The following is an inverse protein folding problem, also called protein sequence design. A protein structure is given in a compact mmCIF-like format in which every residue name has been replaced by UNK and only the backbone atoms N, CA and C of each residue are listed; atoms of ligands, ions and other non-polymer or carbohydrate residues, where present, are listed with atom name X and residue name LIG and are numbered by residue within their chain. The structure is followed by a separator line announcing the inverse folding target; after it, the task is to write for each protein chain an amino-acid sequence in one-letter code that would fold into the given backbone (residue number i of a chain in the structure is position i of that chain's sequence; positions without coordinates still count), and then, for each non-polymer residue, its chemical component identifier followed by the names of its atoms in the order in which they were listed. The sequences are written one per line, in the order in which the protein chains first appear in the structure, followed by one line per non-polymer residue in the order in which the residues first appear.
data_IF_339661030664
#
_entry.id   IF_339661030664
#
_cell.length_a   1.000
_cell.length_b   1.000
_cell.length_c   1.000
_cell.angle_alpha   90.00
_cell.angle_beta   90.00
_cell.angle_gamma   90.00
#
_symmetry.space_group_name_H-M   'P 1'
#
loop_
_entity.id
_entity.type
_entity.pdbx_description
1 polymer ?
#
# COMPACT_ATOMS: atom_id res chain seq x y z
N UNK A 1 -32.37 13.31 0.03
CA UNK A 1 -33.48 11.88 0.03
C UNK A 1 -32.20 10.93 -0.24
N UNK A 2 -32.51 10.11 1.06
CA UNK A 2 -31.57 8.91 0.83
C UNK A 2 -30.26 9.15 1.92
N UNK A 3 -30.01 9.12 2.65
CA UNK A 3 -28.81 9.14 3.62
C UNK A 3 -28.79 7.74 4.22
N UNK A 4 -27.65 6.60 4.16
CA UNK A 4 -28.01 5.08 4.56
C UNK A 4 -26.60 5.69 5.53
N UNK A 5 -26.46 5.57 6.98
CA UNK A 5 -25.54 5.95 8.27
C UNK A 5 -25.37 4.27 8.26
N UNK A 6 -24.38 3.73 9.16
CA UNK A 6 -23.79 2.59 9.07
C UNK A 6 -23.47 2.45 10.08
N UNK A 7 -24.31 1.94 11.87
CA UNK A 7 -24.47 2.27 12.73
C UNK A 7 -22.83 1.31 13.11
N UNK A 8 -22.25 2.10 14.35
CA UNK A 8 -21.69 1.43 15.34
C UNK A 8 -22.35 1.04 16.28
N UNK A 9 -22.19 -0.73 16.82
CA UNK A 9 -22.23 -1.02 18.24
C UNK A 9 -21.62 -0.39 19.44
N UNK A 10 -22.36 0.36 20.22
CA UNK A 10 -22.02 0.55 21.98
C UNK A 10 -22.83 -0.02 22.31
N UNK A 11 -22.31 -1.35 23.51
CA UNK A 11 -23.17 -1.72 24.40
C UNK A 11 -22.33 -0.60 25.71
N UNK A 12 -22.99 -0.52 26.77
CA UNK A 12 -22.59 0.69 28.09
C UNK A 12 -22.95 0.12 29.01
N UNK A 13 -22.74 -0.01 29.94
CA UNK A 13 -22.88 0.20 31.56
C UNK A 13 -21.86 -0.51 32.64
N UNK A 14 -21.11 0.44 32.70
CA UNK A 14 -21.29 1.14 34.44
C UNK A 14 -21.11 -0.42 35.49
N UNK A 15 -19.76 -0.43 36.50
CA UNK A 15 -19.56 0.55 37.41
C UNK A 15 -18.77 -0.19 38.05
N UNK A 16 -17.50 0.34 39.02
CA UNK A 16 -17.15 0.28 40.67
C UNK A 16 -15.78 -0.59 40.74
N UNK A 17 -14.93 0.52 41.25
CA UNK A 17 -13.91 0.45 42.44
C UNK A 17 -12.60 -0.33 42.31
N UNK A 18 -11.67 0.03 43.29
CA UNK A 18 -10.40 -0.18 43.93
C UNK A 18 -10.21 -1.34 44.20
N UNK A 19 -9.18 -2.30 44.45
CA UNK A 19 -8.06 -2.20 45.38
C UNK A 19 -6.95 -3.36 44.49
N UNK A 20 -5.83 -3.37 45.43
CA UNK A 20 -4.59 -3.78 45.31
C UNK A 20 -4.42 -4.82 45.19
N UNK A 21 -3.32 -5.15 44.10
CA UNK A 21 -1.76 -6.24 44.66
C UNK A 21 -2.31 -7.80 43.52
N UNK A 22 -0.91 -8.32 43.37
CA UNK A 22 -0.20 -9.28 43.41
C UNK A 22 -0.57 -9.89 41.87
N UNK A 23 1.04 -10.38 41.32
CA UNK A 23 1.02 -11.58 40.33
C UNK A 23 1.17 -12.51 41.30
N UNK A 24 1.75 -13.86 40.56
CA UNK A 24 1.40 -14.61 39.09
C UNK A 24 0.61 -15.92 39.01
N UNK A 25 1.05 -16.33 38.49
CA UNK A 25 0.48 -17.70 38.01
C UNK A 25 -0.30 -18.55 37.87
N UNK A 26 -0.56 -19.31 36.21
CA UNK A 26 -1.22 -20.54 36.28
C UNK A 26 -1.76 -20.57 34.97
N UNK A 27 -1.37 -20.41 33.82
CA UNK A 27 -2.03 -21.40 33.32
C UNK A 27 -2.33 -22.73 33.11
N UNK A 28 -3.61 -23.66 32.31
CA UNK A 28 -3.76 -25.28 32.35
C UNK A 28 -4.20 -24.96 30.66
N UNK A 29 -3.07 -26.42 30.49
CA UNK A 29 -3.12 -27.00 28.98
C UNK A 29 -4.70 -27.80 28.89
N UNK A 30 -5.04 -27.79 27.67
CA UNK A 30 -5.27 -28.43 26.48
C UNK A 30 -6.14 -29.53 27.70
N UNK A 31 -7.24 -29.91 27.04
CA UNK A 31 -8.12 -31.44 27.13
C UNK A 31 -9.24 -31.37 26.07
N UNK A 32 -8.58 -32.79 25.35
CA UNK A 32 -9.82 -33.34 24.55
C UNK A 32 -10.62 -34.27 25.47
N UNK A 33 -12.30 -34.48 24.70
CA UNK A 33 -12.86 -35.30 24.83
C UNK A 33 -14.21 -35.43 23.49
N UNK A 34 -14.31 -36.42 22.53
CA UNK A 34 -15.00 -36.92 21.75
C UNK A 34 -15.74 -37.87 22.36
N UNK A 35 -16.77 -38.28 21.24
CA UNK A 35 -18.13 -38.28 21.23
C UNK A 35 -19.54 -39.30 21.57
N UNK A 36 -20.43 -38.66 21.66
CA UNK A 36 -21.77 -39.69 20.81
C UNK A 36 -22.52 -39.91 21.37
N UNK A 37 -24.17 -40.00 20.21
CA UNK A 37 -25.33 -40.22 20.41
C UNK A 37 -26.37 -39.66 20.35
N UNK A 38 -27.27 -40.05 19.17
CA UNK A 38 -28.65 -39.60 19.13
C UNK A 38 -29.91 -40.18 19.34
N UNK A 39 -31.24 -40.01 19.49
CA UNK A 39 -31.67 -40.38 17.92
C UNK A 39 -33.07 -39.78 17.85
N UNK A 40 -33.12 -39.70 16.62
CA UNK A 40 -34.72 -40.02 15.81
C UNK A 40 -36.08 -39.59 15.63
N UNK A 41 -36.90 -39.07 14.79
CA UNK A 41 -37.92 -39.75 14.44
C UNK A 41 -38.27 -39.38 12.96
N UNK A 42 -39.02 -40.42 12.08
CA UNK A 42 -39.14 -40.05 10.69
C UNK A 42 -40.21 -39.33 10.31
N UNK A 43 -40.20 -39.11 9.02
CA UNK A 43 -41.11 -39.95 7.78
C UNK A 43 -40.69 -39.10 6.37
N UNK A 44 -41.50 -40.15 5.75
CA UNK A 44 -40.83 -40.55 4.33
C UNK A 44 -41.83 -40.15 2.73
N UNK A 45 -41.33 -39.73 1.92
CA UNK A 45 -41.91 -40.07 0.51
C UNK A 45 -43.14 -39.54 -0.26
N UNK A 46 -43.35 -39.60 -1.16
CA UNK A 46 -42.31 -39.88 -2.30
C UNK A 46 -42.31 -38.94 -3.67
N UNK A 47 -41.12 -39.32 -4.50
CA UNK A 47 -40.88 -39.09 -5.81
C UNK A 47 -41.89 -39.99 -6.74
N UNK A 48 -41.91 -39.47 -8.21
CA UNK A 48 -42.49 -40.02 -9.32
C UNK A 48 -44.42 -39.63 -9.46
N UNK A 49 -44.21 -38.53 -10.69
CA UNK A 49 -45.10 -38.72 -11.52
C UNK A 49 -45.06 -38.24 -12.82
N UNK A 50 -44.90 -38.27 -14.02
CA UNK A 50 -45.26 -38.18 -15.11
C UNK A 50 -44.69 -36.95 -15.78
N UNK A 51 -43.19 -36.76 -16.17
CA UNK A 51 -43.34 -37.00 -17.87
C UNK A 51 -44.75 -37.51 -18.73
N UNK A 52 -45.93 -36.38 -18.77
CA UNK A 52 -46.17 -36.68 -20.24
C UNK A 52 -46.94 -34.94 -20.58
N UNK A 53 -46.00 -34.32 -21.35
CA UNK A 53 -46.92 -33.53 -22.67
C UNK A 53 -45.74 -32.78 -23.06
N UNK A 54 -45.21 -33.29 -24.13
CA UNK A 54 -44.30 -32.82 -25.25
C UNK A 54 -45.53 -32.35 -26.49
N UNK A 55 -45.20 -31.23 -27.32
CA UNK A 55 -45.87 -30.96 -28.45
C UNK A 55 -47.13 -31.05 -28.56
N UNK A 56 -48.02 -30.03 -28.69
CA UNK A 56 -48.59 -29.08 -29.60
C UNK A 56 -48.86 -27.34 -29.28
N UNK A 57 -48.09 -26.82 -30.14
CA UNK A 57 -48.40 -25.26 -30.52
C UNK A 57 -47.57 -24.32 -30.87
N UNK A 58 -47.25 -25.03 -31.89
CA UNK A 58 -46.33 -24.05 -33.11
C UNK A 58 -47.69 -23.53 -33.87
N UNK A 59 -47.30 -21.76 -33.93
CA UNK A 59 -47.68 -20.97 -34.16
C UNK A 59 -48.05 -19.41 -33.89
N UNK A 60 -47.04 -18.55 -33.77
CA UNK A 60 -48.03 -17.39 -33.27
C UNK A 60 -47.01 -16.05 -32.61
N UNK A 61 -46.61 -15.43 -33.68
CA UNK A 61 -46.22 -13.65 -33.19
C UNK A 61 -44.83 -14.16 -32.63
N UNK A 62 -43.69 -14.19 -33.30
CA UNK A 62 -42.78 -13.49 -33.38
C UNK A 62 -43.35 -11.66 -33.02
N UNK A 63 -43.25 -10.87 -31.85
CA UNK A 63 -43.35 -9.66 -31.63
C UNK A 63 -42.43 -9.48 -30.58
N UNK A 64 -40.98 -9.71 -30.38
CA UNK A 64 -40.28 -9.42 -29.39
C UNK A 64 -39.88 -7.98 -29.64
N UNK A 65 -40.41 -6.76 -28.53
CA UNK A 65 -40.80 -6.02 -28.44
C UNK A 65 -39.13 -5.56 -28.01
N UNK A 66 -38.31 -4.89 -28.84
CA UNK A 66 -36.91 -4.23 -28.63
C UNK A 66 -37.21 -3.88 -27.56
N UNK A 67 -37.65 -4.28 -25.85
CA UNK A 67 -37.12 -3.43 -24.84
C UNK A 67 -35.55 -2.92 -24.88
N UNK A 68 -35.54 -1.83 -25.41
CA UNK A 68 -33.91 -0.87 -25.36
C UNK A 68 -33.41 -1.55 -24.08
N UNK A 69 -32.09 -1.71 -24.61
CA UNK A 69 -30.78 -2.06 -23.25
C UNK A 69 -30.93 -1.13 -22.48
N UNK A 70 -31.20 -1.21 -21.07
CA UNK A 70 -30.38 -0.25 -20.04
C UNK A 70 -29.20 0.04 -20.34
N UNK A 71 -28.92 1.14 -20.89
CA UNK A 71 -27.54 1.87 -21.03
C UNK A 71 -26.25 0.48 -21.33
N UNK A 72 -26.17 1.18 -22.69
CA UNK A 72 -25.17 0.22 -22.82
C UNK A 72 -23.45 0.74 -22.32
N UNK A 73 -23.17 1.41 -21.49
CA UNK A 73 -21.53 2.04 -20.82
C UNK A 73 -21.46 0.74 -20.03
N UNK A 74 -20.11 0.87 -19.84
CA UNK A 74 -19.01 -0.35 -19.20
C UNK A 74 -19.66 -0.26 -17.98
N UNK A 75 -19.73 -0.82 -16.67
CA UNK A 75 -20.52 -1.04 -15.52
C UNK A 75 -19.06 -0.92 -14.23
N UNK A 76 -19.07 -0.30 -13.42
CA UNK A 76 -18.07 0.01 -12.65
C UNK A 76 -17.79 -1.22 -11.75
N UNK A 77 -16.77 -1.15 -10.99
CA UNK A 77 -16.54 -2.70 -10.19
C UNK A 77 -15.71 -2.22 -9.40
N UNK A 78 -15.53 -2.90 -7.95
CA UNK A 78 -14.73 -2.60 -7.03
C UNK A 78 -14.67 -3.78 -6.23
N UNK A 79 -12.92 -4.07 -6.01
CA UNK A 79 -12.62 -5.13 -5.25
C UNK A 79 -11.71 -4.64 -4.14
N UNK A 80 -11.32 -4.99 -2.78
CA UNK A 80 -10.47 -4.94 -1.98
C UNK A 80 -10.34 -6.22 -1.57
N UNK A 81 -9.28 -6.21 -0.80
CA UNK A 81 -8.23 -7.11 -0.29
C UNK A 81 -6.91 -6.89 0.42
N UNK A 82 -6.55 -7.65 1.63
CA UNK A 82 -5.16 -7.84 2.06
C UNK A 82 -4.13 -7.80 1.37
N UNK A 83 -3.11 -6.85 0.37
CA UNK A 83 -1.87 -7.70 0.33
C UNK A 83 -0.09 -6.71 1.06
N UNK A 84 0.79 -7.42 1.02
CA UNK A 84 1.67 -6.67 1.31
C UNK A 84 1.24 -5.79 3.12
N UNK A 85 1.02 -6.58 3.46
CA UNK A 85 0.34 -6.36 5.30
C UNK A 85 -0.61 -5.00 5.25
N UNK A 86 -1.02 -4.46 3.96
CA UNK A 86 -2.04 -3.46 4.10
C UNK A 86 -3.52 -3.62 3.09
N UNK A 87 -4.83 -2.88 3.30
CA UNK A 87 -5.62 -3.01 2.69
C UNK A 87 -5.40 -2.40 1.09
N UNK A 88 -6.34 -3.26 0.07
CA UNK A 88 -5.51 -2.66 -1.49
C UNK A 88 -7.34 -2.72 -1.67
N UNK A 89 -7.19 -1.82 -2.58
CA UNK A 89 -8.65 -1.62 -3.54
C UNK A 89 -8.07 -1.46 -4.89
N UNK A 90 -8.78 -2.10 -5.60
CA UNK A 90 -8.95 -1.64 -7.69
C UNK A 90 -10.10 -1.78 -7.31
N UNK A 91 -9.93 -0.42 -8.42
CA UNK A 91 -11.93 -0.09 -9.25
C UNK A 91 -11.34 -0.19 -10.63
N UNK A 92 -12.68 -0.47 -11.23
CA UNK A 92 -12.01 -0.12 -12.92
C UNK A 92 -13.83 -0.37 -13.71
N UNK A 93 -13.83 0.17 -14.72
CA UNK A 93 -14.97 -0.07 -15.57
C UNK A 93 -14.87 -1.36 -16.62
N UNK A 94 -15.92 -1.97 -16.75
CA UNK A 94 -15.63 -3.75 -17.85
C UNK A 94 -17.02 -3.88 -18.49
N UNK A 95 -17.23 -4.02 -19.22
CA UNK A 95 -17.94 -4.90 -20.03
C UNK A 95 -18.63 -5.69 -19.62
N UNK A 96 -18.14 -6.49 -18.45
CA UNK A 96 -19.51 -7.76 -18.11
C UNK A 96 -18.50 -8.44 -16.73
N UNK A 97 -19.08 -8.78 -15.57
CA UNK A 97 -18.54 -9.67 -14.61
C UNK A 97 -17.97 -10.75 -14.78
N UNK A 98 -17.89 -11.33 -16.17
CA UNK A 98 -16.69 -12.22 -16.21
C UNK A 98 -15.24 -11.83 -16.17
N UNK A 99 -15.06 -10.60 -17.20
CA UNK A 99 -14.23 -9.67 -17.50
C UNK A 99 -13.68 -9.23 -16.17
N UNK A 100 -14.33 -8.69 -15.31
CA UNK A 100 -14.14 -7.64 -13.85
C UNK A 100 -13.45 -8.98 -13.46
N UNK A 101 -13.94 -10.00 -13.48
CA UNK A 101 -13.88 -11.04 -11.95
C UNK A 101 -12.17 -11.68 -12.67
N UNK A 102 -11.84 -12.15 -13.93
CA UNK A 102 -10.38 -12.39 -14.38
C UNK A 102 -9.49 -11.22 -14.44
N UNK A 103 -10.14 -10.33 -14.13
CA UNK A 103 -9.02 -9.20 -14.58
C UNK A 103 -8.38 -8.52 -13.10
N UNK A 104 -9.36 -8.81 -11.95
CA UNK A 104 -8.91 -8.13 -10.76
C UNK A 104 -8.36 -9.19 -10.10
N UNK A 105 -8.68 -11.02 -10.52
CA UNK A 105 -8.09 -12.48 -10.08
C UNK A 105 -6.15 -11.60 -10.19
N UNK A 106 -6.35 -11.77 -11.82
CA UNK A 106 -4.75 -11.47 -12.24
C UNK A 106 -4.27 -10.14 -11.58
N UNK A 107 -4.37 -9.30 -11.48
CA UNK A 107 -4.19 -8.13 -10.60
C UNK A 107 -3.82 -8.22 -9.49
N UNK A 108 -4.70 -9.06 -8.39
CA UNK A 108 -4.20 -9.58 -7.55
C UNK A 108 -3.26 -10.40 -7.08
N UNK A 109 -3.43 -11.43 -8.17
CA UNK A 109 -2.12 -12.69 -7.75
C UNK A 109 -0.88 -11.94 -8.61
N UNK A 110 -0.62 -11.02 -9.38
CA UNK A 110 0.69 -10.56 -9.42
C UNK A 110 1.16 -9.28 -8.28
N UNK A 111 0.44 -8.55 -7.51
CA UNK A 111 0.52 -8.03 -6.70
C UNK A 111 0.85 -9.23 -5.77
N UNK A 112 0.53 -10.09 -5.25
CA UNK A 112 1.27 -11.33 -4.56
C UNK A 112 2.36 -11.83 -4.59
N UNK A 113 2.39 -12.06 -5.98
CA UNK A 113 3.46 -12.27 -6.70
C UNK A 113 5.06 -11.47 -6.12
N UNK A 114 4.65 -10.18 -6.19
CA UNK A 114 5.19 -9.08 -6.08
C UNK A 114 5.98 -9.06 -4.43
N UNK A 115 4.64 -9.42 -4.12
CA UNK A 115 4.88 -9.85 -1.87
C UNK A 115 5.51 -11.31 -1.87
N UNK A 116 5.97 -11.88 -2.88
CA UNK A 116 7.09 -12.78 -2.17
C UNK A 116 8.42 -12.70 -2.52
N UNK A 117 8.49 -11.32 -3.60
CA UNK A 117 9.78 -10.83 -4.23
C UNK A 117 10.49 -10.04 -3.15
N UNK A 118 9.81 -8.81 -2.52
CA UNK A 118 9.72 -7.40 -2.08
C UNK A 118 9.74 -7.11 -0.78
N UNK A 119 8.84 -8.49 -0.08
CA UNK A 119 9.03 -8.34 1.27
C UNK A 119 10.54 -8.46 2.37
N UNK A 120 10.44 -7.49 2.92
CA UNK A 120 11.28 -7.30 4.52
C UNK A 120 10.76 -7.87 5.19
N UNK A 121 9.50 -8.47 5.53
CA UNK A 121 9.05 -8.96 6.52
C UNK A 121 8.91 -10.87 6.36
N UNK A 122 9.29 -11.24 5.33
CA UNK A 122 8.95 -12.72 4.96
C UNK A 122 10.11 -13.06 4.72
N UNK A 123 10.84 -14.10 5.73
CA UNK A 123 12.47 -14.94 5.24
C UNK A 123 12.09 -15.21 4.23
N UNK A 124 11.30 -16.05 3.61
CA UNK A 124 11.22 -16.91 2.05
C UNK A 124 11.31 -16.08 0.85
N UNK A 125 10.96 -14.57 0.92
CA UNK A 125 11.10 -13.64 -0.05
C UNK A 125 12.68 -13.43 -0.63
N UNK A 126 12.33 -12.98 -1.76
CA UNK A 126 13.71 -13.25 -2.78
C UNK A 126 14.57 -12.08 -1.94
N UNK A 127 14.11 -10.60 -1.65
CA UNK A 127 14.67 -10.07 -1.03
C UNK A 127 15.83 -10.38 -0.18
N UNK A 128 15.02 -11.11 0.74
CA UNK A 128 15.84 -11.54 2.22
C UNK A 128 16.52 -12.66 2.12
N UNK A 129 16.23 -13.39 0.99
CA UNK A 129 16.80 -14.51 1.17
C UNK A 129 18.31 -13.82 -0.02
N UNK A 130 17.86 -12.92 -0.64
CA UNK A 130 19.49 -11.95 -1.10
C UNK A 130 20.10 -11.49 0.06
N UNK A 131 19.91 -10.80 0.93
CA UNK A 131 20.26 -10.22 1.90
C UNK A 131 20.85 -11.30 2.66
N UNK A 132 20.56 -12.56 2.90
CA UNK A 132 21.30 -13.49 3.46
C UNK A 132 22.71 -13.73 3.06
N UNK A 133 22.81 -13.70 1.63
CA UNK A 133 24.51 -13.69 1.37
C UNK A 133 24.78 -12.36 0.60
N UNK A 134 24.54 -11.01 1.49
CA UNK A 134 25.28 -10.29 2.06
C UNK A 134 26.70 -10.15 2.21
N UNK A 135 27.84 -10.53 1.36
CA UNK A 135 29.08 -10.80 2.03
C UNK A 135 30.03 -9.77 0.46
N UNK A 136 30.84 -8.67 0.89
CA UNK A 136 31.20 -7.59 -0.07
C UNK A 136 32.36 -8.69 -0.90
N UNK A 137 32.06 -7.96 -2.16
CA UNK A 137 31.90 -8.88 -3.39
C UNK A 137 31.34 -9.71 -3.57
N UNK A 138 30.68 -10.21 -3.60
CA UNK A 138 29.88 -11.45 -3.59
C UNK A 138 28.65 -11.25 -4.67
N UNK A 139 28.60 -11.60 -5.91
CA UNK A 139 27.61 -11.47 -6.81
C UNK A 139 26.22 -12.15 -6.97
N UNK A 140 25.21 -11.92 -7.33
CA UNK A 140 23.86 -12.67 -6.82
C UNK A 140 23.16 -12.24 -7.72
N UNK A 141 22.40 -13.34 -9.08
CA UNK A 141 21.29 -12.91 -10.15
C UNK A 141 20.10 -12.58 -9.25
N UNK A 142 19.46 -12.17 -9.70
CA UNK A 142 18.34 -11.57 -9.04
C UNK A 142 16.85 -11.46 -10.21
N UNK A 143 16.14 -11.51 -9.64
CA UNK A 143 14.85 -11.47 -10.96
C UNK A 143 14.97 -9.97 -11.74
N UNK A 144 13.89 -9.83 -12.28
CA UNK A 144 13.96 -8.83 -13.27
C UNK A 144 13.12 -7.19 -12.22
N UNK A 145 11.87 -8.11 -11.15
CA UNK A 145 10.95 -7.58 -10.37
C UNK A 145 12.13 -6.48 -9.83
N UNK A 146 13.29 -7.48 -8.59
CA UNK A 146 13.67 -6.63 -7.97
C UNK A 146 14.76 -5.99 -8.70
N UNK A 147 15.59 -6.67 -9.64
CA UNK A 147 16.04 -5.57 -10.25
C UNK A 147 16.43 -4.19 -10.35
N UNK A 148 14.58 -3.98 -11.08
CA UNK A 148 14.09 -2.93 -11.63
C UNK A 148 13.95 -2.33 -10.60
N UNK A 149 13.20 -2.49 -9.14
CA UNK A 149 12.88 -1.83 -7.43
C UNK A 149 14.33 -1.10 -7.59
N UNK A 150 15.62 -2.60 -7.06
CA UNK A 150 16.92 -1.48 -6.89
C UNK A 150 17.20 -0.66 -7.78
N UNK A 151 17.06 -0.74 -8.74
CA UNK A 151 17.41 0.92 -9.91
C UNK A 151 16.72 1.71 -9.83
N UNK A 152 15.42 1.30 -9.76
CA UNK A 152 14.38 2.80 -9.24
C UNK A 152 15.31 3.26 -8.18
N UNK A 153 15.42 2.52 -6.96
CA UNK A 153 15.54 2.90 -5.93
C UNK A 153 17.03 3.91 -6.19
N UNK A 154 18.42 3.33 -6.51
CA UNK A 154 19.60 3.79 -6.41
C UNK A 154 19.33 5.30 -7.72
N UNK A 155 18.44 5.21 -8.48
CA UNK A 155 18.15 6.85 -9.06
C UNK A 155 17.86 7.91 -8.47
N UNK A 156 16.90 7.13 -7.46
CA UNK A 156 16.14 8.35 -6.49
C UNK A 156 17.20 8.69 -5.40
N UNK A 157 18.06 7.84 -5.22
CA UNK A 157 19.14 8.06 -4.08
C UNK A 157 19.62 9.14 -4.47
N UNK A 158 20.34 8.91 -5.43
CA UNK A 158 21.88 9.91 -6.33
C UNK A 158 20.60 11.17 -6.56
N UNK A 159 19.53 11.23 -7.08
CA UNK A 159 19.03 12.74 -6.87
C UNK A 159 18.42 13.28 -5.97
N UNK A 160 17.86 12.50 -4.31
CA UNK A 160 18.29 13.03 -3.17
C UNK A 160 19.02 13.43 -2.62
N UNK A 161 20.29 13.01 -3.05
CA UNK A 161 22.09 12.59 -2.11
C UNK A 161 21.83 11.84 -0.99
N UNK A 162 21.09 10.70 -1.23
CA UNK A 162 20.92 9.34 -0.05
C UNK A 162 19.64 10.04 0.52
N UNK A 163 19.36 10.82 0.56
CA UNK A 163 17.55 11.51 1.72
C UNK A 163 16.91 10.14 1.29
N UNK A 164 16.42 9.62 0.21
CA UNK A 164 15.91 8.16 0.01
C UNK A 164 17.16 6.89 -0.37
N UNK A 165 16.87 6.21 1.20
CA UNK A 165 18.10 4.86 0.57
C UNK A 165 17.56 3.93 1.09
N UNK A 166 17.51 2.84 0.18
CA UNK A 166 16.99 1.03 0.64
C UNK A 166 18.08 0.91 1.43
N UNK A 167 18.96 0.94 1.83
CA UNK A 167 19.56 0.00 2.58
C UNK A 167 19.85 0.10 4.26
N UNK A 168 18.96 1.12 4.20
CA UNK A 168 18.62 1.14 5.96
C UNK A 168 17.72 0.38 6.30
N UNK A 169 17.92 -0.68 5.43
CA UNK A 169 17.09 -2.35 6.47
C UNK A 169 17.11 -2.55 8.18
N UNK A 170 18.76 -2.04 8.30
CA UNK A 170 19.35 -2.43 9.94
C UNK A 170 18.50 -1.32 10.45
N UNK A 171 18.29 0.07 9.95
CA UNK A 171 18.25 1.22 10.67
C UNK A 171 16.43 0.75 10.85
N UNK A 172 15.60 0.32 9.98
CA UNK A 172 13.91 0.50 10.52
C UNK A 172 13.98 -0.66 11.33
N UNK A 173 14.85 -1.66 11.21
CA UNK A 173 14.87 -2.60 11.92
C UNK A 173 15.46 -2.30 13.76
N UNK A 174 15.89 -1.31 13.59
CA UNK A 174 16.54 -0.98 15.49
C UNK A 174 14.89 0.00 15.53
N UNK A 175 14.26 0.83 14.77
CA UNK A 175 13.50 1.20 15.38
C UNK A 175 11.75 0.68 15.71
N UNK A 176 11.73 -0.78 14.67
CA UNK A 176 10.56 -1.16 14.31
C UNK A 176 10.72 -1.69 16.58
N UNK A 177 11.99 -2.32 16.74
CA UNK A 177 12.26 -3.01 18.14
C UNK A 177 11.97 -1.61 19.06
N UNK A 178 12.42 -0.24 19.09
CA UNK A 178 12.44 0.83 19.61
C UNK A 178 11.31 1.16 20.34
N UNK A 179 9.98 0.99 18.87
CA UNK A 179 8.64 1.07 18.71
C UNK A 179 8.08 0.47 19.85
N UNK A 180 8.13 -0.99 19.81
CA UNK A 180 7.84 -2.17 20.40
C UNK A 180 8.47 -1.88 21.82
N UNK A 181 9.97 -1.36 22.24
CA UNK A 181 9.79 -1.21 23.33
C UNK A 181 9.62 0.06 23.95
N UNK A 182 9.19 0.74 23.13
CA UNK A 182 9.47 2.70 23.63
C UNK A 182 11.01 2.53 24.14
N UNK A 183 11.51 2.99 23.28
CA UNK A 183 13.20 2.84 24.44
C UNK A 183 13.79 3.26 22.68
N UNK A 184 14.83 4.20 23.21
CA UNK A 184 16.06 4.61 21.97
C UNK A 184 16.63 3.48 21.96
N UNK A 185 17.24 3.21 20.43
CA UNK A 185 17.83 2.31 19.93
C UNK A 185 19.59 2.59 21.28
N UNK A 186 20.01 1.66 21.13
CA UNK A 186 21.64 1.82 21.81
C UNK A 186 21.93 2.62 20.77
N UNK A 187 22.69 3.40 21.29
CA UNK A 187 23.70 4.14 20.46
C UNK A 187 24.77 3.35 19.66
N UNK A 188 25.63 2.29 20.11
CA UNK A 188 26.20 1.12 19.77
C UNK A 188 25.78 0.34 18.54
N UNK A 189 24.51 0.17 18.71
CA UNK A 189 23.69 -0.89 17.82
C UNK A 189 23.10 0.42 16.36
N UNK A 190 22.91 1.69 16.95
CA UNK A 190 22.84 2.82 15.88
C UNK A 190 23.50 2.83 14.93
N UNK A 191 25.21 3.03 15.80
CA UNK A 191 26.51 3.06 15.00
C UNK A 191 26.56 2.00 13.75
N UNK A 192 26.57 0.97 14.61
CA UNK A 192 26.49 -0.16 13.70
C UNK A 192 25.46 -0.28 12.19
N UNK A 193 24.62 0.35 12.62
CA UNK A 193 23.33 0.54 11.49
C UNK A 193 23.64 1.53 10.57
N UNK A 194 24.59 2.27 11.08
CA UNK A 194 24.55 3.79 10.03
C UNK A 194 25.61 2.90 8.80
N UNK A 195 26.75 2.57 9.55
CA UNK A 195 28.27 1.87 9.05
C UNK A 195 27.44 0.87 7.72
N UNK A 196 26.68 0.40 7.46
CA UNK A 196 25.77 -0.74 6.63
C UNK A 196 24.37 0.24 5.88
N UNK A 197 24.39 1.83 5.91
CA UNK A 197 23.50 2.79 5.41
C UNK A 197 24.34 3.45 4.83
N UNK A 198 24.47 3.43 3.52
CA UNK A 198 24.64 3.72 1.73
C UNK A 198 23.99 3.35 0.82
N UNK A 199 23.08 3.99 -0.21
CA UNK A 199 23.28 3.78 -1.51
C UNK A 199 24.26 3.10 -2.52
N UNK A 200 25.48 3.28 -2.36
CA UNK A 200 26.12 2.97 -2.63
C UNK A 200 26.76 1.59 -2.12
N UNK A 201 26.35 1.36 -1.61
CA UNK A 201 27.07 0.01 -0.64
C UNK A 201 26.63 -1.29 -1.78
N UNK A 202 25.81 -1.40 -3.38
CA UNK A 202 25.36 -2.20 -3.64
C UNK A 202 25.72 -1.88 -5.16
N UNK A 203 25.70 -3.10 -6.13
CA UNK A 203 26.02 -2.66 -7.82
C UNK A 203 25.09 -3.34 -8.10
N UNK A 204 24.53 -2.70 -9.24
CA UNK A 204 23.79 -3.33 -10.40
C UNK A 204 24.50 -3.44 -11.66
N UNK A 205 24.05 -5.01 -12.39
CA UNK A 205 24.45 -5.32 -13.20
C UNK A 205 22.98 -5.76 -14.59
N UNK A 206 22.88 -4.58 -15.49
CA UNK A 206 21.27 -5.05 -16.03
C UNK A 206 21.90 -5.79 -17.17
N UNK A 207 23.02 -5.60 -17.69
CA UNK A 207 23.19 -7.06 -18.59
C UNK A 207 22.91 -8.46 -18.18
N UNK A 208 23.43 -8.93 -16.59
CA UNK A 208 23.51 -9.87 -16.43
C UNK A 208 22.26 -10.11 -15.25
N UNK A 209 21.61 -9.47 -14.99
CA UNK A 209 20.43 -8.85 -13.83
C UNK A 209 21.23 -9.46 -12.87
N UNK A 210 22.31 -9.06 -12.34
CA UNK A 210 23.43 -9.35 -10.66
C UNK A 210 22.76 -7.92 -10.07
N UNK A 211 23.18 -8.28 -8.62
CA UNK A 211 23.47 -7.34 -7.21
C UNK A 211 24.98 -7.71 -6.83
N UNK A 212 26.32 -6.87 -6.59
CA UNK A 212 26.92 -7.20 -6.26
C UNK A 212 27.51 -6.41 -5.11
N UNK A 213 27.33 -6.78 -3.73
CA UNK A 213 27.42 -6.16 -2.67
C UNK A 213 28.48 -5.70 -2.55
N UNK A 214 28.78 -4.56 -1.87
CA UNK A 214 30.53 -3.83 -1.60
C UNK A 214 30.22 -3.79 0.12
N UNK A 215 29.67 -4.26 0.90
CA UNK A 215 29.88 -4.42 2.23
C UNK A 215 29.15 -5.63 2.59
N UNK A 216 29.41 -6.21 4.00
CA UNK A 216 28.69 -7.40 4.59
C UNK A 216 27.87 -6.84 5.26
N UNK A 217 26.70 -7.92 5.24
CA UNK A 217 25.63 -7.83 5.88
C UNK A 217 24.68 -6.53 5.96
N UNK A 218 24.85 -6.18 4.36
CA UNK A 218 23.96 -5.40 3.97
C UNK A 218 22.31 -6.01 3.90
N UNK A 219 21.42 -4.53 4.97
CA UNK A 219 20.26 -5.07 4.46
C UNK A 219 19.41 -4.24 3.98
N UNK A 220 18.13 -4.78 3.32
CA UNK A 220 17.48 -3.49 2.67
C UNK A 220 16.60 -3.69 2.81
N UNK A 221 15.48 -2.40 3.05
CA UNK A 221 14.02 -2.44 2.85
C UNK A 221 13.68 -1.53 1.84
N UNK A 222 12.74 -2.05 1.41
CA UNK A 222 11.82 -1.78 0.49
C UNK A 222 10.55 -1.25 0.79
N UNK A 223 10.42 -0.71 1.56
CA UNK A 223 8.83 -0.56 1.82
C UNK A 223 8.70 0.95 1.42
N UNK A 224 9.40 1.59 1.55
CA UNK A 224 9.39 3.26 0.50
C UNK A 224 9.15 3.49 -1.13
N UNK A 225 9.06 2.51 -1.95
CA UNK A 225 9.05 1.83 -3.34
C UNK A 225 8.11 1.30 -3.62
N UNK A 226 8.24 -0.24 -3.01
CA UNK A 226 7.76 -1.30 -3.30
C UNK A 226 5.68 -1.44 -3.64
N UNK A 227 5.36 -0.58 -3.37
CA UNK A 227 3.66 -1.09 -3.53
C UNK A 227 3.44 0.31 -4.51
N UNK A 228 4.26 1.46 -4.64
CA UNK A 228 4.22 1.84 -5.62
C UNK A 228 3.92 1.21 -6.91
N UNK A 229 5.43 0.23 -6.94
CA UNK A 229 5.88 -0.45 -7.83
C UNK A 229 4.89 -1.70 -8.04
N UNK A 230 4.09 -2.57 -7.25
CA UNK A 230 3.15 -3.16 -6.92
C UNK A 230 1.65 -2.53 -7.93
N UNK A 231 1.36 -1.41 -7.68
CA UNK A 231 0.27 -0.69 -8.15
C UNK A 231 0.63 -0.70 -9.67
N UNK A 232 1.34 -0.03 -10.11
CA UNK A 232 2.68 -0.30 -11.17
C UNK A 232 2.02 -1.34 -12.16
N UNK A 233 2.43 -2.35 -11.38
CA UNK A 233 2.48 -3.68 -12.66
C UNK A 233 0.60 -4.24 -12.27
N UNK A 234 -0.04 -3.78 -11.02
CA UNK A 234 -1.76 -4.26 -11.37
C UNK A 234 -2.02 -3.56 -12.22
N UNK A 235 -1.62 -1.86 -12.58
CA UNK A 235 -2.76 -1.33 -13.41
C UNK A 235 -1.82 -1.98 -15.14
N UNK A 236 -0.49 -2.04 -14.79
CA UNK A 236 0.16 -3.12 -15.84
C UNK A 236 -0.83 -4.18 -16.65
N UNK A 237 -1.49 -5.12 -15.84
CA UNK A 237 -1.99 -6.12 -15.64
C UNK A 237 -3.45 -5.80 -16.71
N UNK A 238 -4.14 -4.65 -15.69
CA UNK A 238 -5.65 -4.48 -15.90
C UNK A 238 -5.38 -4.29 -17.56
N UNK A 239 -4.42 -3.58 -17.88
CA UNK A 239 -4.30 -2.53 -18.88
C UNK A 239 -4.37 -3.96 -20.30
N UNK A 240 -3.55 -4.91 -20.20
CA UNK A 240 -3.90 -6.64 -21.29
C UNK A 240 -5.14 -7.27 -20.91
N UNK A 241 -5.68 -6.84 -19.65
CA UNK A 241 -7.26 -7.29 -19.89
C UNK A 241 -8.33 -6.27 -20.76
N UNK A 242 -7.78 -5.35 -21.63
CA UNK A 242 -8.32 -3.95 -22.07
C UNK A 242 -9.05 -2.92 -21.15
N UNK A 243 -8.85 -3.26 -19.81
CA UNK A 243 -9.51 -2.28 -18.89
C UNK A 243 -8.69 -1.05 -19.29
N UNK A 244 -9.09 0.16 -19.32
CA UNK A 244 -8.81 1.35 -19.59
C UNK A 244 -8.81 2.42 -18.67
N UNK A 245 -9.55 2.09 -18.01
CA UNK A 245 -9.94 3.13 -16.69
C UNK A 245 -9.90 2.74 -15.54
N UNK A 246 -8.94 2.80 -14.76
CA UNK A 246 -9.05 1.78 -13.35
C UNK A 246 -8.31 2.71 -12.31
N UNK A 247 -8.32 2.69 -10.90
CA UNK A 247 -7.28 3.11 -10.44
C UNK A 247 -6.99 1.75 -9.01
N UNK A 248 -5.67 1.95 -8.92
CA UNK A 248 -5.02 0.91 -8.18
C UNK A 248 -4.85 1.79 -6.72
N UNK A 249 -5.14 1.10 -5.87
CA UNK A 249 -5.40 1.95 -4.28
C UNK A 249 -4.51 1.00 -3.81
N UNK A 250 -3.15 1.30 -3.51
CA UNK A 250 -2.19 0.83 -2.46
C UNK A 250 -1.82 1.01 -0.99
N UNK A 251 -3.20 1.60 -0.18
CA UNK A 251 -3.00 2.21 1.25
C UNK A 251 -2.36 3.50 0.78
N UNK A 252 -3.10 4.37 -0.13
CA UNK A 252 -2.81 5.97 -0.37
C UNK A 252 -1.73 6.18 -1.36
N UNK A 253 -1.00 4.91 -1.91
CA UNK A 253 -0.11 4.92 -2.93
C UNK A 253 -1.11 4.40 -4.44
N UNK A 254 -1.74 5.94 -5.07
CA UNK A 254 -2.68 5.47 -6.13
C UNK A 254 -1.97 5.85 -7.42
N UNK A 255 -2.21 4.73 -8.15
CA UNK A 255 -2.39 5.05 -9.77
C UNK A 255 -3.75 4.30 -10.27
N UNK A 256 -3.95 6.14 -11.47
CA UNK A 256 -4.86 5.89 -12.29
C UNK A 256 -4.67 5.66 -13.72
N UNK A 257 -5.09 5.42 -14.11
CA UNK A 257 -5.43 5.04 -16.17
C UNK A 257 -6.24 6.50 -16.33
N UNK A 258 -7.28 6.44 -17.78
CA UNK A 258 -7.94 7.27 -18.53
C UNK A 258 -8.80 7.59 -17.13
N UNK A 259 -9.68 8.64 -17.37
CA UNK A 259 -10.92 8.93 -16.53
C UNK A 259 -11.88 8.12 -16.34
N UNK A 260 -13.11 7.81 -15.33
CA UNK A 260 -14.08 7.19 -15.50
C UNK A 260 -14.87 7.83 -16.37
N UNK A 261 -16.06 6.86 -17.44
CA UNK A 261 -16.50 6.92 -18.11
C UNK A 261 -17.30 8.72 -17.82
N UNK A 262 -18.02 9.20 -18.71
CA UNK A 262 -18.48 11.00 -18.53
C UNK A 262 -17.99 11.63 -17.67
N UNK A 263 -16.39 11.42 -17.53
CA UNK A 263 -15.81 12.22 -15.83
C UNK A 263 -14.47 12.80 -16.82
N UNK A 264 -14.02 13.71 -16.33
CA UNK A 264 -12.99 14.41 -17.04
C UNK A 264 -11.56 13.95 -16.47
N UNK A 265 -11.73 13.33 -14.99
CA UNK A 265 -10.61 12.71 -14.14
C UNK A 265 -11.14 11.98 -12.91
N UNK A 266 -10.46 11.36 -12.24
CA UNK A 266 -10.16 10.63 -10.92
C UNK A 266 -10.17 11.63 -9.79
N UNK A 267 -10.98 11.73 -9.25
CA UNK A 267 -11.06 13.01 -7.38
C UNK A 267 -10.73 11.79 -6.70
N UNK A 268 -9.59 12.42 -5.95
CA UNK A 268 -8.73 11.75 -4.89
C UNK A 268 -8.95 13.41 -4.05
N UNK A 269 -8.94 12.54 -2.63
CA UNK A 269 -8.77 13.25 -1.52
C UNK A 269 -7.17 13.39 -1.08
N UNK A 270 -6.98 14.13 -0.60
CA UNK A 270 -5.48 13.86 0.11
C UNK A 270 -5.70 14.09 2.01
N UNK A 271 -5.59 13.04 2.49
CA UNK A 271 -6.22 13.28 4.55
C UNK A 271 -5.48 14.57 4.96
N UNK A 272 -5.95 15.41 5.80
CA UNK A 272 -5.43 16.16 6.89
C UNK A 272 -4.20 15.32 7.38
N UNK A 273 -3.39 16.32 7.90
CA UNK A 273 -2.58 15.83 8.78
C UNK A 273 -2.68 15.49 9.99
N UNK A 274 -3.93 16.15 10.29
CA UNK A 274 -5.04 16.14 12.20
C UNK A 274 -6.08 16.24 11.30
N UNK A 275 -6.56 15.26 12.29
CA UNK A 275 -8.27 15.37 11.65
C UNK A 275 -8.69 16.57 12.29
N UNK A 276 -9.25 17.09 11.64
CA UNK A 276 -9.80 18.68 11.79
C UNK A 276 -11.45 18.06 12.00
N UNK A 277 -12.49 18.87 12.51
CA UNK A 277 -13.66 18.48 12.37
C UNK A 277 -14.28 18.52 10.65
N UNK A 278 -13.53 19.10 9.61
CA UNK A 278 -14.15 19.22 8.74
C UNK A 278 -13.21 18.41 7.87
N UNK A 279 -13.86 17.54 6.25
CA UNK A 279 -13.04 17.16 5.62
C UNK A 279 -12.24 17.03 5.23
N UNK A 280 -11.55 16.64 3.57
CA UNK A 280 -10.06 16.66 3.19
C UNK A 280 -10.21 17.99 2.49
N UNK A 281 -9.42 19.32 2.99
CA UNK A 281 -9.24 20.41 2.45
C UNK A 281 -8.90 20.60 1.30
N UNK A 282 -8.12 19.31 0.47
CA UNK A 282 -7.68 19.27 -0.79
C UNK A 282 -7.97 18.16 -1.69
N UNK A 283 -8.67 18.23 -3.22
CA UNK A 283 -9.14 16.95 -3.90
C UNK A 283 -8.57 17.37 -5.24
N UNK A 284 -8.30 16.20 -5.42
CA UNK A 284 -7.26 16.15 -6.77
C UNK A 284 -7.72 15.48 -8.02
N UNK A 285 -7.80 16.17 -9.25
CA UNK A 285 -8.39 15.61 -10.40
C UNK A 285 -6.75 14.85 -11.01
N UNK A 286 -7.39 13.69 -11.05
CA UNK A 286 -6.27 12.75 -11.77
C UNK A 286 -6.57 11.89 -13.12
N UNK A 287 -5.94 11.79 -13.92
CA UNK A 287 -5.62 10.96 -15.40
C UNK A 287 -4.58 10.47 -15.74
N UNK A 288 -4.03 9.46 -15.66
CA UNK A 288 -2.73 8.51 -16.57
C UNK A 288 -1.67 9.11 -15.67
N UNK A 289 -1.40 9.31 -14.69
CA UNK A 289 -1.01 9.24 -13.32
C UNK A 289 -1.03 9.00 -12.40
N UNK A 290 0.24 8.91 -11.06
CA UNK A 290 0.45 8.41 -9.43
C UNK A 290 0.15 9.34 -8.83
N UNK A 291 -0.55 8.95 -7.64
CA UNK A 291 0.17 9.81 -6.53
C UNK A 291 -0.05 9.01 -5.16
N UNK A 292 1.41 9.72 -4.77
CA UNK A 292 1.89 8.88 -3.17
C UNK A 292 1.59 9.39 -2.05
N UNK A 293 1.31 9.12 -1.05
CA UNK A 293 1.29 9.78 0.64
C UNK A 293 2.36 9.58 1.57
N UNK A 294 3.32 9.82 1.63
CA UNK A 294 4.12 9.48 2.60
C UNK A 294 3.84 10.37 3.94
N UNK A 295 3.23 10.04 5.09
CA UNK A 295 2.89 10.31 6.61
C UNK A 295 3.02 9.84 7.74
N UNK A 296 3.39 9.91 8.21
CA UNK A 296 3.86 9.87 9.89
C UNK A 296 2.93 10.10 11.16
N UNK A 297 1.59 10.94 10.81
CA UNK A 297 1.04 11.32 11.85
C UNK A 297 0.37 10.09 12.53
N UNK A 298 0.37 8.82 11.83
CA UNK A 298 -0.16 7.90 13.03
C UNK A 298 0.47 6.79 13.58
N UNK A 299 2.10 6.55 13.03
CA UNK A 299 3.25 5.52 12.80
C UNK A 299 3.88 6.38 12.91
N UNK A 300 4.28 6.47 14.52
CA UNK A 300 5.65 6.95 15.41
C UNK A 300 5.22 6.43 16.63
N UNK A 301 6.49 6.43 17.70
CA UNK A 301 6.64 6.56 19.12
C UNK A 301 6.85 7.48 19.72
N UNK A 302 7.19 8.00 20.91
CA UNK A 302 7.21 8.84 21.68
C UNK A 302 8.22 7.95 23.10
N UNK A 303 9.08 8.42 23.23
CA UNK A 303 10.55 8.39 23.89
C UNK A 303 10.82 9.55 24.67
N UNK A 304 10.88 9.35 26.00
CA UNK A 304 11.61 10.70 26.62
C UNK A 304 10.66 12.03 26.27
N UNK A 305 9.61 11.95 25.92
CA UNK A 305 8.74 13.58 25.32
C UNK A 305 9.61 13.89 23.92
N UNK A 306 10.38 12.78 23.10
CA UNK A 306 10.72 13.19 21.84
C UNK A 306 9.73 12.31 21.15
N UNK A 307 8.76 12.58 20.10
CA UNK A 307 8.59 12.02 18.94
C UNK A 307 9.64 11.12 17.69
N UNK A 308 9.27 10.34 17.50
CA UNK A 308 10.08 9.56 16.36
C UNK A 308 8.94 9.17 15.49
N UNK A 309 9.11 9.32 13.80
CA UNK A 309 8.20 8.22 13.12
C UNK A 309 8.91 7.00 12.64
N UNK A 310 8.31 6.52 12.01
CA UNK A 310 8.40 4.98 11.12
C UNK A 310 9.64 5.43 9.75
N UNK A 311 9.39 6.67 9.07
CA UNK A 311 10.56 7.71 8.37
C UNK A 311 11.62 7.58 9.08
N UNK A 312 12.84 6.72 8.40
CA UNK A 312 13.88 7.12 8.96
C UNK A 312 14.78 8.06 8.14
N UNK A 313 15.65 9.18 8.60
CA UNK A 313 16.80 9.77 8.20
C UNK A 313 18.04 8.84 8.14
N UNK A 314 18.34 8.68 7.27
CA UNK A 314 19.75 7.63 6.88
C UNK A 314 20.96 8.36 7.21
N UNK A 315 20.93 9.79 7.43
CA UNK A 315 21.97 10.68 7.67
C UNK A 315 22.45 10.33 9.24
N UNK A 316 21.05 10.23 9.97
CA UNK A 316 21.28 10.58 11.38
C UNK A 316 20.67 8.78 11.69
N UNK A 317 20.47 8.10 11.67
CA UNK A 317 19.94 7.40 11.96
C UNK A 317 18.65 7.10 12.74
N UNK A 318 17.86 8.38 12.63
CA UNK A 318 16.75 8.62 13.66
C UNK A 318 15.64 8.63 12.85
N UNK A 319 14.66 7.83 13.42
CA UNK A 319 13.21 8.72 13.08
C UNK A 319 12.84 9.95 12.99
N UNK A 320 12.32 10.64 11.36
CA UNK A 320 12.03 11.86 11.59
C UNK A 320 11.12 12.50 13.14
N UNK A 321 11.70 13.75 14.06
CA UNK A 321 11.30 13.78 15.22
C UNK A 321 9.94 14.88 14.72
N UNK A 322 9.62 16.19 13.68
CA UNK A 322 8.82 16.83 12.78
C UNK A 322 7.73 15.66 12.44
N UNK A 323 6.15 15.53 12.49
CA UNK A 323 5.44 14.89 11.88
C UNK A 323 4.84 16.20 10.90
N UNK A 324 5.00 15.53 9.82
CA UNK A 324 4.78 15.35 8.18
C UNK A 324 3.53 14.47 7.23
N UNK A 325 3.08 15.19 6.33
CA UNK A 325 2.35 14.53 5.29
C UNK A 325 2.83 14.79 3.97
N UNK A 326 3.48 13.98 3.17
CA UNK A 326 3.88 14.65 1.78
C UNK A 326 3.49 13.81 0.84
N UNK A 327 2.84 14.54 -0.19
CA UNK A 327 2.04 14.14 -1.34
C UNK A 327 2.67 14.30 -2.82
N UNK A 328 3.09 13.25 -3.11
CA UNK A 328 4.04 13.20 -4.65
C UNK A 328 3.20 13.19 -5.41
N UNK A 329 2.78 13.95 -6.87
CA UNK A 329 2.04 13.40 -8.02
C UNK A 329 3.34 13.54 -8.83
N UNK A 330 3.41 12.27 -9.48
CA UNK A 330 4.38 11.50 -10.51
C UNK A 330 3.98 11.03 -11.52
N UNK A 331 4.08 10.48 -12.93
CA UNK A 331 3.93 9.80 -14.04
C UNK A 331 3.77 8.25 -13.31
N UNK A 332 4.40 7.64 -12.74
CA UNK A 332 4.33 6.19 -11.85
C UNK A 332 4.47 6.02 -10.41
N UNK A 333 3.82 4.99 -10.24
CA UNK A 333 3.83 4.58 -8.29
C UNK A 333 4.75 4.60 -8.06
N UNK A 334 5.74 3.97 -8.41
CA UNK A 334 7.33 3.53 -7.94
C UNK A 334 8.06 5.11 -7.80
N UNK A 335 8.09 5.90 -8.96
CA UNK A 335 8.28 7.26 -8.28
C UNK A 335 7.59 8.00 -7.71
N UNK A 336 6.39 8.13 -7.35
CA UNK A 336 5.39 8.52 -6.40
C UNK A 336 5.91 8.01 -4.78
N UNK A 337 5.75 6.91 -4.90
CA UNK A 337 6.16 6.10 -3.52
C UNK A 337 7.66 6.80 -2.96
N UNK A 338 8.46 6.57 -3.57
CA UNK A 338 9.87 6.93 -3.29
C UNK A 338 10.57 8.26 -3.05
N UNK A 339 9.53 9.27 -4.22
CA UNK A 339 10.28 10.81 -3.98
C UNK A 339 9.12 11.10 -2.94
N UNK A 340 7.83 10.59 -2.29
CA UNK A 340 7.21 11.08 -0.95
C UNK A 340 7.82 10.70 0.31
N UNK A 341 8.50 9.77 -0.14
CA UNK A 341 9.75 9.19 1.05
C UNK A 341 10.87 10.19 1.41
N UNK A 342 11.76 10.48 -0.37
CA UNK A 342 12.68 11.56 -0.13
C UNK A 342 12.12 12.56 0.57
N UNK A 343 11.06 13.27 -0.23
CA UNK A 343 10.68 14.70 0.66
C UNK A 343 10.70 14.80 1.76
N UNK A 344 9.93 13.84 2.23
CA UNK A 344 9.32 13.45 3.91
C UNK A 344 10.99 13.96 4.66
N UNK A 345 12.26 13.22 4.38
CA UNK A 345 13.14 13.48 4.71
C UNK A 345 14.07 14.50 4.59
N UNK A 346 14.07 15.32 3.03
CA UNK A 346 14.66 16.29 3.03
C UNK A 346 14.24 17.87 3.33
N UNK A 347 12.80 17.76 3.60
CA UNK A 347 11.40 18.85 3.74
C UNK A 347 11.52 19.54 2.33
N UNK A 348 10.73 20.59 2.29
CA UNK A 348 9.79 21.02 1.17
C UNK A 348 10.65 21.79 0.42
N UNK A 349 11.70 22.89 0.81
CA UNK A 349 12.94 23.34 0.06
C UNK A 349 13.83 22.48 -0.63
N UNK A 350 14.48 21.70 -0.18
CA UNK A 350 15.17 20.46 -0.89
C UNK A 350 14.74 19.74 -1.55
N UNK A 351 13.69 18.97 -1.04
CA UNK A 351 12.78 18.10 -1.80
C UNK A 351 12.36 19.13 -3.46
N UNK A 352 11.82 19.95 -3.13
CA UNK A 352 11.09 20.67 -4.53
C UNK A 352 12.12 20.63 -5.74
N UNK A 353 13.28 20.55 -5.37
CA UNK A 353 14.13 20.92 -6.25
C UNK A 353 14.53 19.34 -7.06
N UNK A 354 14.47 17.82 -6.05
CA UNK A 354 14.75 16.65 -6.71
C UNK A 354 13.03 16.46 -7.77
N UNK A 355 11.74 17.46 -6.66
CA UNK A 355 10.66 16.64 -7.63
C UNK A 355 10.90 17.32 -9.25
N UNK A 356 11.54 18.59 -9.25
CA UNK A 356 11.83 19.28 -10.72
C UNK A 356 12.55 18.16 -11.63
N UNK A 357 13.65 17.84 -10.83
CA UNK A 357 14.62 16.65 -12.07
C UNK A 357 13.38 15.92 -12.24
N UNK A 358 12.66 14.68 -11.46
CA UNK A 358 11.97 13.74 -11.72
C UNK A 358 10.45 14.21 -12.53
N UNK A 359 10.19 15.70 -12.98
CA UNK A 359 9.16 15.85 -13.69
C UNK A 359 8.04 15.79 -12.07
N UNK A 360 7.64 15.68 -11.42
CA UNK A 360 6.82 14.92 -10.46
C UNK A 360 6.58 16.72 -9.48
N UNK A 361 5.40 16.80 -8.99
CA UNK A 361 4.70 17.96 -8.11
C UNK A 361 4.36 17.35 -7.06
N UNK A 362 4.61 17.98 -5.80
CA UNK A 362 4.25 18.01 -4.67
C UNK A 362 3.45 19.10 -3.52
N UNK A 363 2.90 18.30 -2.49
CA UNK A 363 2.20 19.34 -1.66
C UNK A 363 2.48 18.34 -0.21
N UNK A 364 3.32 19.76 0.44
CA UNK A 364 3.58 19.04 1.86
C UNK A 364 3.18 20.04 3.00
N UNK A 365 2.80 19.43 3.61
CA UNK A 365 2.45 19.56 5.09
C UNK A 365 3.19 19.25 6.10
N UNK A 366 3.64 20.16 6.92
CA UNK A 366 4.42 20.01 8.15
C UNK A 366 3.81 20.51 9.75
N UNK A 367 4.00 19.65 10.54
CA UNK A 367 3.25 19.88 11.85
C UNK A 367 4.22 21.10 12.37
N UNK A 368 3.53 21.92 12.95
CA UNK A 368 3.93 23.33 13.73
C UNK A 368 3.28 23.13 15.23
N UNK A 369 4.02 24.33 15.76
CA UNK A 369 3.60 24.85 17.42
C UNK A 369 1.83 24.75 17.59
N UNK A 370 1.42 26.31 16.23
CA UNK A 370 -0.01 26.32 16.47
C UNK A 370 -0.79 25.92 15.56
N UNK A 371 -0.26 26.11 13.92
CA UNK A 371 -0.86 25.56 12.93
C UNK A 371 0.14 25.13 11.53
N UNK A 372 -0.08 24.10 11.05
CA UNK A 372 0.46 23.24 10.11
C UNK A 372 0.90 24.07 8.94
N UNK A 373 2.30 23.86 8.69
CA UNK A 373 2.92 24.39 7.62
C UNK A 373 2.82 24.02 6.36
N UNK A 374 2.40 24.34 5.33
CA UNK A 374 1.93 23.85 4.22
C UNK A 374 2.68 24.73 3.19
N UNK A 375 3.34 23.60 2.10
CA UNK A 375 3.91 24.28 1.14
C UNK A 375 4.08 22.98 -0.30
N UNK A 376 3.96 23.68 -1.64
CA UNK A 376 3.53 23.16 -2.68
C UNK A 376 4.48 23.41 -4.07
N UNK A 377 4.88 22.36 -4.59
CA UNK A 377 5.74 22.94 -5.74
C UNK A 377 4.30 23.93 -6.77
N UNK A 378 5.11 24.81 -7.63
CA UNK A 378 4.03 25.36 -8.46
C UNK A 378 3.21 25.22 -9.79
N UNK A 379 3.22 23.42 -10.10
CA UNK A 379 2.44 22.81 -10.96
C UNK A 379 1.55 22.38 -10.03
N UNK A 380 1.61 21.73 -8.56
CA UNK A 380 0.63 21.26 -8.30
C UNK A 380 -0.49 21.96 -8.24
N UNK A 381 -1.01 22.95 -8.13
CA UNK A 381 -2.15 23.39 -8.59
C UNK A 381 -3.21 22.96 -9.86
N UNK A 382 -2.55 22.83 -11.02
CA UNK A 382 -3.27 22.40 -12.41
C UNK A 382 -3.78 20.91 -11.86
N UNK A 383 -3.45 20.35 -10.55
CA UNK A 383 -4.44 18.90 -10.45
C UNK A 383 -5.22 19.42 -9.23
N UNK A 384 -5.48 20.31 -8.31
CA UNK A 384 -6.00 20.85 -7.56
C UNK A 384 -8.02 20.45 -8.35
N UNK A 385 -8.93 19.70 -7.54
CA UNK A 385 -10.28 20.10 -8.03
C UNK A 385 -10.95 22.23 -7.25
N UNK A 386 -10.84 22.62 -8.39
CA UNK A 386 -11.56 24.15 -8.03
C UNK A 386 -12.76 23.95 -7.29
#
# INVERSE_FOLDING_TARGET
MVHMSVLSAKMSILEGRRDRGREPDQWPSLGKTNPARTPHYYQRLPIWACLFIIISMLTGNCQALATEKPGSGPIRYQFRQIRMGVPWQIEFYADSDKLALDAQKAAFARVKELDLILSDYDPDSELNQLCSQAVAGQTVSISEDLFKVLQASQEISRNSDGAFDVTVGHLTDLWRRAYRKRSLPAAEDLQTALEKTNFRLYELNESDQTVTFLKDDLQIDLGGIAKGYAADEAMSVLKKYGITSALVDASGDIVVSNAPPEKEAWIIAIAPLRKSENDPDVYLKLTNCSVATSGDASRYVEIDGVRYSHIVNPETGLGLTTPSSVTIIAKTGITADALASAVSVMGPKTGFCVLKKEKAEGYVVLGGKEEPEVSRTNGFEAFVDQ
#
